data_IF_389191476903
#
_entry.id   IF_389191476903
#
_cell.length_a   1.000
_cell.length_b   1.000
_cell.length_c   1.000
_cell.angle_alpha   90.00
_cell.angle_beta   90.00
_cell.angle_gamma   90.00
#
_symmetry.space_group_name_H-M   'P 1'
#
loop_
_entity.id
_entity.type
_entity.pdbx_description
1 polymer ?
#
# COMPACT_ATOMS: atom_id res chain seq x y z
N UNK A 1 -8.95 -14.18 52.99
CA UNK A 1 -8.22 -14.78 51.96
C UNK A 1 -8.38 -13.98 50.99
N UNK A 2 -7.54 -13.08 50.47
CA UNK A 2 -7.61 -11.97 49.77
C UNK A 2 -7.54 -12.68 48.24
N UNK A 3 -8.55 -12.57 47.38
CA UNK A 3 -8.35 -13.49 45.75
C UNK A 3 -7.59 -12.20 45.19
N UNK A 4 -5.88 -12.44 44.43
CA UNK A 4 -5.56 -11.40 43.90
C UNK A 4 -6.23 -11.90 42.05
N UNK A 5 -6.38 -10.52 41.53
CA UNK A 5 -6.77 -10.51 40.79
C UNK A 5 -6.09 -11.30 39.16
N UNK A 6 -7.28 -11.90 38.21
CA UNK A 6 -6.13 -11.96 37.33
C UNK A 6 -5.70 -10.92 36.05
N UNK A 7 -4.10 -10.85 35.81
CA UNK A 7 -3.57 -10.02 35.15
C UNK A 7 -4.04 -10.09 33.47
N UNK A 8 -4.98 -9.57 33.02
CA UNK A 8 -5.52 -9.88 31.26
C UNK A 8 -4.50 -8.55 30.94
N UNK A 9 -4.00 -9.37 30.37
CA UNK A 9 -2.94 -8.44 29.34
C UNK A 9 -3.88 -7.77 28.44
N UNK A 10 -3.83 -6.17 28.46
CA UNK A 10 -4.79 -5.33 27.26
C UNK A 10 -4.43 -6.01 25.90
N UNK A 11 -5.45 -6.53 25.21
CA UNK A 11 -5.32 -6.82 23.17
C UNK A 11 -4.25 -6.00 22.67
N UNK A 12 -3.26 -6.46 22.27
CA UNK A 12 -2.76 -5.76 21.35
C UNK A 12 -3.36 -4.75 20.55
N UNK A 13 -3.07 -3.53 20.78
CA UNK A 13 -3.61 -2.59 20.21
C UNK A 13 -2.48 -2.47 18.75
N UNK A 14 -2.99 -2.61 17.27
CA UNK A 14 -2.40 -2.50 16.37
C UNK A 14 -3.16 -1.32 15.99
N UNK A 15 -2.41 0.19 16.09
CA UNK A 15 -2.17 0.91 15.51
C UNK A 15 -2.37 1.15 14.26
N UNK A 16 -1.71 0.08 13.75
CA UNK A 16 -1.98 -0.20 11.93
C UNK A 16 -3.19 -0.60 11.64
N UNK A 17 -4.10 -0.97 12.53
CA UNK A 17 -5.13 -1.90 12.18
C UNK A 17 -6.45 -0.67 12.78
N UNK A 18 -6.34 0.51 13.02
CA UNK A 18 -7.05 1.41 13.84
C UNK A 18 -7.61 2.79 12.68
N UNK A 19 -8.59 3.37 12.91
CA UNK A 19 -9.45 4.02 12.11
C UNK A 19 -10.45 3.15 10.56
N UNK A 20 -10.80 4.01 10.37
CA UNK A 20 -11.49 3.79 8.14
C UNK A 20 -10.68 4.14 7.44
N UNK A 21 -10.19 5.28 7.41
CA UNK A 21 -9.39 5.69 6.92
C UNK A 21 -8.13 5.44 7.51
N UNK A 22 -7.23 5.21 6.48
CA UNK A 22 -5.98 4.69 6.58
C UNK A 22 -4.63 4.71 5.74
N UNK A 23 -3.71 5.96 6.07
CA UNK A 23 -2.75 6.56 5.66
C UNK A 23 -1.50 5.78 5.27
N UNK A 24 -1.22 5.04 4.44
CA UNK A 24 -0.24 4.37 4.14
C UNK A 24 0.67 4.70 2.66
N UNK A 25 1.93 3.90 3.19
CA UNK A 25 2.91 3.33 1.88
C UNK A 25 3.14 2.06 1.43
N UNK A 26 2.87 1.42 0.62
CA UNK A 26 3.32 -0.07 0.09
C UNK A 26 4.42 0.03 -0.39
N UNK A 27 4.97 -0.79 0.16
CA UNK A 27 6.33 -1.09 0.15
C UNK A 27 6.48 -2.35 -0.71
N UNK A 28 7.51 -2.57 -1.75
CA UNK A 28 6.78 -4.14 -2.58
C UNK A 28 8.06 -4.87 -1.95
N UNK A 29 8.13 -6.03 -2.12
CA UNK A 29 9.11 -6.91 -2.18
C UNK A 29 10.11 -6.50 -3.01
N UNK A 30 9.86 -6.25 -3.65
CA UNK A 30 11.11 -5.55 -5.00
C UNK A 30 11.85 -4.48 -4.38
N UNK A 31 11.87 -3.83 -3.44
CA UNK A 31 12.32 -3.16 -2.78
C UNK A 31 11.85 -1.50 -3.07
N UNK A 32 10.73 -1.59 -3.71
CA UNK A 32 10.08 -0.29 -4.15
C UNK A 32 8.82 0.36 -3.13
N UNK A 33 8.94 2.03 -3.14
CA UNK A 33 7.85 2.32 -2.48
C UNK A 33 7.09 2.55 -4.12
N UNK A 34 5.37 2.35 -3.68
CA UNK A 34 4.77 2.11 -5.07
C UNK A 34 4.71 3.63 -4.91
N UNK A 35 4.58 4.66 -6.03
CA UNK A 35 3.89 5.93 -6.49
C UNK A 35 3.43 6.31 -7.56
N UNK A 36 2.35 7.08 -7.44
CA UNK A 36 1.23 7.81 -8.16
C UNK A 36 1.64 9.12 -8.31
N UNK A 37 2.19 9.64 -9.30
CA UNK A 37 2.56 10.88 -9.91
C UNK A 37 1.43 11.89 -10.35
N UNK A 38 1.40 13.15 -10.32
CA UNK A 38 0.66 14.37 -10.58
C UNK A 38 0.47 13.94 -12.16
N UNK A 39 0.56 13.07 -12.74
CA UNK A 39 0.03 13.21 -14.17
C UNK A 39 -1.00 11.79 -14.68
N UNK A 40 -0.72 10.81 -12.98
CA UNK A 40 -1.48 9.25 -13.38
C UNK A 40 -0.58 8.67 -13.67
N UNK A 41 0.57 8.67 -13.80
CA UNK A 41 2.10 7.34 -13.66
C UNK A 41 1.75 7.34 -12.37
N UNK A 42 2.05 5.37 -12.50
CA UNK A 42 2.51 4.89 -11.53
C UNK A 42 4.14 3.89 -11.94
N UNK A 43 5.07 4.28 -10.71
CA UNK A 43 6.08 3.51 -10.57
C UNK A 43 6.69 3.16 -9.47
N UNK A 44 7.81 2.48 -8.90
CA UNK A 44 8.30 2.42 -7.94
C UNK A 44 9.32 3.02 -7.62
N UNK A 45 9.78 3.83 -6.39
CA UNK A 45 11.02 4.40 -5.87
C UNK A 45 11.57 4.05 -4.72
N UNK A 46 12.66 4.59 -5.10
CA UNK A 46 13.75 3.47 -4.16
C UNK A 46 13.97 4.11 -3.02
N UNK A 47 13.92 3.49 -1.48
CA UNK A 47 13.83 4.13 -0.33
C UNK A 47 14.95 5.34 -0.11
N UNK A 48 16.16 5.37 -0.62
CA UNK A 48 17.30 6.43 -0.83
C UNK A 48 16.80 7.76 -2.17
N UNK A 49 16.13 7.41 -2.73
CA UNK A 49 15.71 8.68 -3.70
C UNK A 49 15.00 9.22 -2.87
N UNK A 50 15.00 9.78 -1.23
CA UNK A 50 14.33 10.80 -1.04
C UNK A 50 14.93 11.78 -1.50
N UNK A 51 14.19 13.27 -1.79
CA UNK A 51 14.76 14.31 -1.67
C UNK A 51 15.24 14.55 -0.09
N UNK A 52 16.12 14.37 0.04
CA UNK A 52 16.69 14.47 1.76
C UNK A 52 16.66 16.04 2.01
N UNK A 53 16.48 16.61 1.40
CA UNK A 53 16.01 18.29 2.14
C UNK A 53 14.52 18.82 1.64
N UNK A 54 13.83 18.42 0.94
CA UNK A 54 12.27 19.20 0.83
C UNK A 54 11.13 18.78 1.74
N UNK A 55 10.96 17.36 2.30
CA UNK A 55 10.41 16.75 3.08
C UNK A 55 10.56 17.24 4.48
N UNK A 56 11.16 18.28 5.53
CA UNK A 56 11.71 18.60 6.13
C UNK A 56 10.66 19.93 6.79
N UNK A 57 9.99 20.77 5.58
CA UNK A 57 8.84 21.75 6.33
C UNK A 57 7.08 21.17 5.63
N UNK A 58 7.23 19.57 5.57
CA UNK A 58 5.88 19.51 4.99
C UNK A 58 4.85 18.65 6.11
N UNK A 59 4.70 19.20 7.18
CA UNK A 59 4.32 19.27 8.58
C UNK A 59 2.84 19.89 8.71
N UNK A 60 3.22 20.76 7.99
CA UNK A 60 1.73 21.91 7.34
C UNK A 60 1.50 22.35 6.55
N UNK A 61 1.64 20.91 5.50
CA UNK A 61 1.65 21.78 3.58
C UNK A 61 0.46 20.17 3.22
N UNK A 62 0.15 19.33 4.88
CA UNK A 62 -1.12 18.57 4.56
C UNK A 62 -2.53 18.90 4.68
N UNK A 63 -2.35 20.19 5.29
CA UNK A 63 -3.10 20.80 5.68
C UNK A 63 -3.86 21.73 4.81
N UNK A 64 -3.38 22.16 3.97
CA UNK A 64 -3.28 23.02 2.78
C UNK A 64 -3.45 22.28 1.15
N UNK A 65 -3.56 20.47 1.42
CA UNK A 65 -3.46 20.18 0.14
C UNK A 65 -4.87 20.40 -0.60
N UNK A 66 -4.15 21.37 -1.49
CA UNK A 66 -5.10 21.27 -2.79
C UNK A 66 -5.56 19.58 -3.08
N UNK A 67 -6.78 19.61 -3.33
CA UNK A 67 -7.66 18.64 -3.52
C UNK A 67 -6.92 17.97 -4.78
N UNK A 68 -6.62 16.56 -4.94
CA UNK A 68 -5.47 16.15 -6.21
C UNK A 68 -6.41 16.59 -7.96
N UNK A 69 -5.82 17.29 -8.01
CA UNK A 69 -6.76 18.10 -8.87
C UNK A 69 -7.64 17.61 -9.71
N UNK A 70 -8.50 17.69 -10.06
CA UNK A 70 -10.51 17.08 -10.16
C UNK A 70 -10.65 16.82 -12.10
N UNK A 71 -9.35 15.33 -12.05
CA UNK A 71 -9.22 14.78 -13.19
C UNK A 71 -9.49 13.36 -13.15
N UNK A 72 -9.37 12.60 -12.45
CA UNK A 72 -9.09 11.39 -11.37
C UNK A 72 -10.50 11.04 -11.04
N UNK A 73 -11.46 10.60 -11.87
CA UNK A 73 -13.18 9.68 -10.76
C UNK A 73 -12.45 8.27 -10.35
N UNK A 74 -13.13 8.58 -9.20
CA UNK A 74 -12.98 6.93 -9.00
C UNK A 74 -13.64 5.91 -9.85
N UNK A 75 -13.48 5.01 -10.20
CA UNK A 75 -14.20 3.78 -10.95
C UNK A 75 -13.99 2.52 -10.50
N UNK A 76 -14.89 1.40 -11.15
CA UNK A 76 -14.44 0.06 -10.84
C UNK A 76 -12.74 -0.19 -11.16
N UNK A 77 -12.14 0.67 -11.71
CA UNK A 77 -10.89 0.17 -12.37
C UNK A 77 -9.83 0.03 -10.85
N UNK A 78 -10.09 1.21 -9.82
CA UNK A 78 -9.74 1.65 -8.81
C UNK A 78 -9.98 0.76 -7.27
N UNK A 79 -11.03 -0.39 -7.94
CA UNK A 79 -11.43 -1.47 -6.65
C UNK A 79 -10.52 -2.62 -6.59
N UNK A 80 -9.24 -3.26 -5.49
CA UNK A 80 -8.66 -4.33 -5.41
C UNK A 80 -9.38 -4.57 -4.04
N UNK A 81 -9.57 -6.28 -3.94
CA UNK A 81 -9.06 -6.70 -2.88
C UNK A 81 -7.58 -7.35 -2.36
N UNK A 82 -7.73 -6.73 -1.36
CA UNK A 82 -6.35 -7.08 -0.15
C UNK A 82 -6.26 -8.31 0.51
N UNK A 83 -5.29 -8.83 0.35
CA UNK A 83 -5.09 -10.49 1.17
C UNK A 83 -4.05 -10.01 1.79
N UNK A 84 -3.96 -10.82 3.00
CA UNK A 84 -2.97 -10.80 3.78
C UNK A 84 -2.03 -12.49 3.43
N UNK A 85 -1.07 -12.52 2.56
CA UNK A 85 -0.16 -13.46 2.36
C UNK A 85 0.63 -14.52 3.66
N UNK A 86 1.00 -15.55 3.63
CA UNK A 86 1.41 -16.57 4.60
C UNK A 86 3.02 -16.12 5.09
N UNK A 87 3.23 -15.16 3.93
CA UNK A 87 4.69 -14.46 4.34
C UNK A 87 4.38 -13.26 4.96
N UNK A 88 3.42 -12.55 5.27
CA UNK A 88 2.65 -11.12 6.25
C UNK A 88 3.10 -10.11 4.95
N UNK A 89 3.23 -10.54 4.11
CA UNK A 89 3.03 -9.51 3.00
C UNK A 89 1.62 -9.34 2.19
N UNK A 90 1.13 -7.76 2.03
CA UNK A 90 -0.24 -8.01 1.45
C UNK A 90 -0.14 -8.47 -0.52
N UNK A 91 -1.15 -8.89 -0.98
CA UNK A 91 -1.31 -9.26 -2.39
C UNK A 91 -2.84 -7.84 -2.47
N UNK A 92 -2.43 -7.27 -3.97
CA UNK A 92 -3.91 -6.63 -4.21
C UNK A 92 -4.14 -7.22 -5.62
N UNK A 93 -5.58 -7.98 -5.62
CA UNK A 93 -6.09 -8.61 -6.78
C UNK A 93 -7.42 -7.24 -6.99
N UNK A 94 -7.31 -6.76 -8.58
CA UNK A 94 -8.18 -6.32 -9.40
C UNK A 94 -9.85 -6.86 -9.01
N UNK A 95 -10.52 -6.12 -8.65
CA UNK A 95 -12.38 -6.92 -8.55
C UNK A 95 -12.44 -6.90 -10.05
N UNK A 96 -12.54 -6.34 -10.81
CA UNK A 96 -12.68 -6.44 -11.83
C UNK A 96 -12.16 -6.79 -13.09
N UNK A 97 -11.10 -6.65 -13.01
CA UNK A 97 -10.09 -7.14 -14.25
C UNK A 97 -9.11 -8.63 -14.00
N UNK A 98 -9.29 -9.25 -14.81
CA UNK A 98 -8.96 -10.77 -14.91
C UNK A 98 -8.48 -11.16 -16.14
N UNK A 99 -7.20 -12.00 -16.06
CA UNK A 99 -6.56 -12.23 -17.76
C UNK A 99 -6.90 -13.94 -17.32
N UNK A 100 -7.73 -14.72 -18.64
CA UNK A 100 -8.16 -16.24 -18.99
C UNK A 100 -7.97 -16.74 -17.62
N UNK A 101 -9.45 -16.33 -17.25
CA UNK A 101 -9.89 -16.77 -15.44
C UNK A 101 -9.39 -16.85 -13.90
N UNK A 102 -7.75 -15.73 -14.62
CA UNK A 102 -7.29 -15.48 -13.60
C UNK A 102 -7.05 -14.23 -12.59
N UNK A 103 -7.33 -13.85 -11.66
CA UNK A 103 -7.09 -12.48 -11.24
C UNK A 103 -5.57 -12.12 -11.64
N UNK A 104 -5.89 -10.49 -11.67
CA UNK A 104 -4.66 -9.57 -12.10
C UNK A 104 -4.72 -8.83 -11.06
N UNK A 105 -2.76 -8.60 -10.94
CA UNK A 105 -2.63 -8.58 -9.49
C UNK A 105 -1.65 -7.09 -9.61
N UNK A 106 -2.10 -5.95 -8.74
CA UNK A 106 -1.11 -4.56 -8.50
C UNK A 106 0.79 -5.25 -8.39
N UNK A 107 1.30 -4.85 -9.12
CA UNK A 107 2.50 -5.33 -9.14
C UNK A 107 3.63 -4.57 -9.72
N UNK A 108 5.26 -4.32 -9.08
CA UNK A 108 6.34 -3.61 -9.62
C UNK A 108 7.42 -5.01 -9.74
N UNK A 109 7.61 -4.93 -11.00
CA UNK A 109 9.19 -6.13 -11.49
C UNK A 109 10.51 -5.49 -10.52
N UNK A 110 11.53 -5.91 -10.62
CA UNK A 110 12.68 -5.64 -9.84
C UNK A 110 13.08 -4.54 -10.49
N UNK A 111 12.75 -4.16 -11.23
CA UNK A 111 12.99 -2.68 -11.89
C UNK A 111 12.11 -1.37 -11.18
N UNK A 112 11.30 -1.72 -10.74
CA UNK A 112 10.62 -0.46 -9.81
C UNK A 112 9.59 0.07 -11.03
N UNK A 113 9.50 -1.04 -12.03
CA UNK A 113 8.16 -0.63 -13.16
C UNK A 113 6.99 -1.31 -12.99
N UNK A 114 5.64 -1.30 -13.36
CA UNK A 114 4.68 -1.85 -13.05
C UNK A 114 4.54 -2.87 -13.93
N UNK A 115 4.07 -3.93 -13.80
CA UNK A 115 4.18 -4.96 -14.52
C UNK A 115 2.21 -5.08 -15.51
N UNK A 116 2.36 -5.10 -16.55
CA UNK A 116 0.94 -5.45 -17.21
C UNK A 116 0.01 -6.83 -16.14
N UNK A 117 -1.14 -6.65 -16.02
CA UNK A 117 -1.90 -7.93 -15.04
C UNK A 117 -1.76 -9.08 -15.84
N UNK A 118 -1.92 -8.99 -16.94
CA UNK A 118 -1.78 -10.52 -17.63
C UNK A 118 -0.48 -11.73 -16.87
N UNK A 119 0.48 -11.01 -16.49
CA UNK A 119 1.84 -11.48 -16.35
C UNK A 119 1.83 -12.07 -14.59
N UNK A 120 0.92 -11.11 -14.30
CA UNK A 120 1.02 -11.50 -12.89
C UNK A 120 0.54 -12.60 -12.18
N UNK A 121 0.88 -12.65 -11.09
CA UNK A 121 0.61 -14.35 -10.15
C UNK A 121 0.90 -13.61 -8.61
N UNK A 122 -0.26 -14.46 -7.84
CA UNK A 122 -0.44 -13.97 -6.78
C UNK A 122 1.10 -14.52 -5.93
N UNK A 123 1.81 -15.55 -6.45
CA UNK A 123 2.61 -16.24 -5.69
C UNK A 123 4.01 -15.27 -6.24
N UNK A 124 4.20 -14.98 -6.70
CA UNK A 124 5.25 -13.40 -7.28
C UNK A 124 5.56 -12.73 -6.15
N UNK A 125 6.74 -12.59 -5.93
CA UNK A 125 7.19 -11.34 -5.06
C UNK A 125 6.95 -10.05 -5.63
N UNK A 126 6.95 -10.00 -6.97
CA UNK A 126 6.28 -8.50 -7.57
C UNK A 126 5.13 -8.35 -7.48
N UNK A 127 4.44 -8.92 -6.48
CA UNK A 127 2.85 -8.52 -6.48
C UNK A 127 2.46 -8.44 -4.81
N UNK A 128 3.62 -8.50 -4.06
CA UNK A 128 3.63 -8.99 -2.45
C UNK A 128 3.92 -7.01 -2.37
N UNK A 129 3.43 -6.61 -1.00
CA UNK A 129 2.84 -5.02 -1.33
C UNK A 129 2.81 -5.01 0.78
N UNK A 130 4.14 -4.43 1.76
CA UNK A 130 3.50 -4.29 3.08
C UNK A 130 3.26 -2.70 3.21
N UNK A 131 2.21 -2.63 4.00
CA UNK A 131 1.26 -1.56 4.24
C UNK A 131 2.57 -1.06 5.56
N UNK A 132 3.31 0.07 5.41
CA UNK A 132 3.92 0.64 6.26
C UNK A 132 3.22 2.19 6.48
N UNK A 133 3.02 2.69 7.59
CA UNK A 133 2.53 3.63 8.23
C UNK A 133 3.01 4.88 7.45
N UNK A 134 2.16 6.16 7.68
CA UNK A 134 2.87 6.96 7.13
C UNK A 134 3.21 8.10 8.46
N UNK A 135 4.89 8.86 8.81
CA UNK A 135 4.97 8.96 9.98
C UNK A 135 5.13 10.50 9.98
#
# INVERSE_FOLDING_TARGET
GSATGTGRRPPRSYGHLEGDVRWRRLFSATRFFLRIDGGGGVEGTRWRERPGSEWGGDRDRDRDREEPGSGAEFSPNCKFMERIEENGYNTYASLHWRHRGRPMFLSLNSKGRPQRGGKTRRQHLSTHFLPMLVS
#
